data_IF_842043790785
#
_entry.id   IF_842043790785
#
_cell.length_a   1.000
_cell.length_b   1.000
_cell.length_c   1.000
_cell.angle_alpha   90.00
_cell.angle_beta   90.00
_cell.angle_gamma   90.00
#
_symmetry.space_group_name_H-M   'P 1'
#
loop_
_entity.id
_entity.type
_entity.pdbx_description
1 polymer ?
#
# COMPACT_ATOMS: atom_id res chain seq x y z
N UNK A 1 20.00 -3.99 12.76
CA UNK A 1 20.51 -2.78 13.08
C UNK A 1 20.72 -1.37 12.50
N UNK A 2 19.62 -0.97 12.58
CA UNK A 2 19.15 0.54 12.09
C UNK A 2 19.38 1.50 13.03
N UNK A 3 20.60 2.05 13.53
CA UNK A 3 20.57 3.29 14.50
C UNK A 3 19.53 4.59 14.02
N UNK A 4 18.20 4.84 14.86
CA UNK A 4 17.53 5.87 14.58
C UNK A 4 18.23 6.97 14.13
N UNK A 5 19.27 7.96 14.42
CA UNK A 5 20.51 8.73 14.38
C UNK A 5 20.27 8.84 12.65
N UNK A 6 20.48 7.53 11.80
CA UNK A 6 20.48 7.41 10.41
C UNK A 6 19.52 7.41 9.76
N UNK A 7 18.32 7.22 10.43
CA UNK A 7 17.04 6.55 9.84
C UNK A 7 16.34 7.47 8.80
N UNK A 8 16.91 8.73 9.05
CA UNK A 8 15.49 10.32 8.93
C UNK A 8 15.78 10.43 7.41
N UNK A 9 16.55 9.91 6.73
CA UNK A 9 16.87 10.82 5.25
C UNK A 9 15.58 10.03 4.53
N UNK A 10 15.04 8.79 4.20
CA UNK A 10 14.26 8.48 3.46
C UNK A 10 12.71 8.15 4.01
N UNK A 11 11.99 8.44 3.51
CA UNK A 11 10.32 7.73 3.11
C UNK A 11 10.15 6.18 2.81
N UNK A 12 10.46 5.19 3.60
CA UNK A 12 9.96 3.71 2.73
C UNK A 12 8.74 3.77 2.61
N UNK A 13 7.63 4.28 3.15
CA UNK A 13 6.30 4.34 3.37
C UNK A 13 5.73 5.19 3.74
N UNK A 14 4.97 5.76 3.42
CA UNK A 14 3.78 6.97 3.48
C UNK A 14 2.17 6.30 3.09
N UNK A 15 1.56 6.71 4.18
CA UNK A 15 0.00 6.80 4.38
C UNK A 15 -0.52 7.46 3.07
N UNK A 16 -1.44 6.75 2.42
CA UNK A 16 -2.68 7.51 1.24
C UNK A 16 -2.85 9.60 2.02
N UNK A 17 -3.29 9.39 3.10
CA UNK A 17 -3.72 11.01 3.67
C UNK A 17 -2.30 11.71 3.85
N UNK A 18 -0.64 11.39 3.81
CA UNK A 18 0.10 11.96 3.73
C UNK A 18 0.65 11.98 2.10
N UNK A 19 0.59 11.26 1.64
CA UNK A 19 0.71 11.17 -0.10
C UNK A 19 -0.06 12.86 -0.22
N UNK A 20 -1.38 12.81 -0.21
CA UNK A 20 -2.25 13.98 -0.49
C UNK A 20 -2.23 14.80 0.67
N UNK A 21 -1.86 15.32 1.34
CA UNK A 21 -1.57 16.41 2.62
C UNK A 21 -0.44 16.74 1.68
N UNK A 22 0.50 15.95 1.19
CA UNK A 22 1.90 16.33 1.21
C UNK A 22 2.83 16.70 0.27
N UNK A 23 2.25 15.81 -1.14
CA UNK A 23 1.93 15.43 -2.64
C UNK A 23 3.64 14.66 -2.25
N UNK A 24 3.93 14.16 -1.76
CA UNK A 24 5.22 13.33 -1.92
C UNK A 24 4.83 11.54 -2.01
N UNK A 25 5.29 10.89 -2.53
CA UNK A 25 5.71 9.26 -3.08
C UNK A 25 6.39 8.86 -1.94
N UNK A 26 6.27 7.68 -1.52
CA UNK A 26 7.09 6.47 -1.33
C UNK A 26 8.46 6.69 -2.26
N UNK A 27 9.65 6.23 -1.18
CA UNK A 27 10.65 6.61 -1.69
C UNK A 27 11.19 8.03 -1.82
N UNK A 28 10.50 9.02 -1.43
CA UNK A 28 11.20 10.31 -1.26
C UNK A 28 12.13 10.56 0.02
N UNK A 29 12.68 12.03 -0.01
CA UNK A 29 13.41 12.26 0.75
C UNK A 29 12.75 12.90 1.81
N UNK A 30 13.20 12.88 3.26
CA UNK A 30 12.36 13.33 3.93
C UNK A 30 12.90 15.39 4.30
N UNK A 31 14.25 15.18 3.85
CA UNK A 31 13.86 16.64 3.38
C UNK A 31 13.66 17.60 2.53
N UNK A 32 13.17 16.96 1.48
CA UNK A 32 11.76 17.24 0.51
C UNK A 32 10.59 17.76 1.32
N UNK A 33 10.51 17.61 1.79
CA UNK A 33 9.10 17.87 2.75
C UNK A 33 8.97 19.60 3.08
N UNK A 34 7.51 19.94 3.08
CA UNK A 34 7.45 21.48 3.01
C UNK A 34 7.45 21.62 4.39
N UNK A 35 8.20 20.54 5.80
CA UNK A 35 8.02 21.02 6.65
C UNK A 35 9.43 20.22 7.72
N UNK A 36 10.22 20.73 8.39
CA UNK A 36 10.69 20.21 9.15
C UNK A 36 10.78 19.22 10.21
N UNK A 37 11.27 17.83 9.96
CA UNK A 37 10.70 16.44 10.76
C UNK A 37 10.76 16.77 11.92
N UNK A 38 11.31 17.18 12.77
CA UNK A 38 12.05 17.57 14.28
C UNK A 38 11.09 18.45 14.90
N UNK A 39 10.67 19.46 14.34
CA UNK A 39 10.22 20.39 14.73
C UNK A 39 8.73 21.31 14.24
N UNK A 40 8.11 19.97 13.26
CA UNK A 40 7.19 20.35 12.67
C UNK A 40 6.51 21.87 12.33
N UNK A 41 7.56 22.22 11.87
CA UNK A 41 7.55 24.07 11.14
C UNK A 41 7.99 23.65 9.74
N UNK A 42 6.87 24.78 9.50
CA UNK A 42 7.21 25.15 7.69
C UNK A 42 8.50 25.19 7.51
N UNK A 43 8.42 24.38 6.43
CA UNK A 43 10.34 25.53 5.19
C UNK A 43 10.25 25.67 4.22
N UNK A 44 10.44 26.92 4.77
CA UNK A 44 10.53 28.46 3.68
C UNK A 44 11.47 27.99 2.36
N UNK A 45 12.56 27.30 3.16
CA UNK A 45 13.56 26.76 2.07
C UNK A 45 13.29 26.36 1.21
N UNK A 46 12.51 24.66 1.42
CA UNK A 46 11.76 24.04 0.41
C UNK A 46 10.49 24.49 -0.35
N UNK A 47 9.80 25.37 0.04
CA UNK A 47 9.06 26.04 -0.20
C UNK A 47 9.44 26.68 -1.73
N UNK A 48 10.97 27.47 -1.28
CA UNK A 48 11.65 28.46 -2.65
C UNK A 48 12.01 27.19 -3.53
N UNK A 49 12.90 26.55 -3.09
CA UNK A 49 13.21 25.81 -4.05
C UNK A 49 12.21 24.62 -4.95
N UNK A 50 10.98 24.54 -4.55
CA UNK A 50 10.05 23.78 -5.58
C UNK A 50 9.05 24.62 -6.31
N UNK A 51 9.63 26.35 -6.17
CA UNK A 51 8.81 27.56 -6.98
C UNK A 51 7.35 27.45 -5.94
N UNK A 52 7.23 26.92 -5.03
CA UNK A 52 5.74 27.34 -4.49
C UNK A 52 5.26 28.44 -3.83
N UNK A 53 4.40 29.22 -4.09
CA UNK A 53 4.10 30.58 -3.20
C UNK A 53 3.58 30.31 -1.89
N UNK A 54 4.04 30.67 -0.93
CA UNK A 54 4.03 30.58 0.23
C UNK A 54 2.78 31.72 0.86
N UNK A 55 1.55 31.16 0.86
CA UNK A 55 0.31 31.56 1.65
C UNK A 55 0.49 31.90 3.10
N UNK A 56 -0.23 32.31 3.97
CA UNK A 56 -0.52 32.12 5.17
C UNK A 56 -1.09 30.86 5.46
N UNK A 57 -2.20 31.03 5.25
CA UNK A 57 -2.95 29.80 4.82
C UNK A 57 -2.23 28.21 4.55
N UNK A 58 -1.48 28.21 3.41
CA UNK A 58 -0.53 27.35 3.42
C UNK A 58 0.21 26.85 4.33
N UNK A 59 1.08 27.78 4.79
CA UNK A 59 1.57 27.41 5.70
C UNK A 59 0.95 26.56 6.71
N UNK A 60 -0.16 27.27 7.44
CA UNK A 60 -0.69 26.95 8.49
C UNK A 60 -1.37 25.63 8.20
N UNK A 61 -1.96 25.37 7.30
CA UNK A 61 -2.24 23.65 6.65
C UNK A 61 -1.19 22.74 7.05
N UNK A 62 -0.11 23.02 6.01
CA UNK A 62 1.19 22.26 6.62
C UNK A 62 1.84 22.04 8.02
N UNK A 63 1.65 23.09 8.65
CA UNK A 63 2.14 22.71 9.94
C UNK A 63 0.76 22.18 10.90
N UNK A 64 -0.14 21.94 10.43
CA UNK A 64 -1.09 21.53 11.25
C UNK A 64 -1.55 20.18 11.21
N UNK A 65 -1.12 19.32 9.72
CA UNK A 65 -0.88 17.98 9.33
C UNK A 65 0.79 17.85 9.76
N UNK A 66 1.45 18.27 9.67
CA UNK A 66 3.02 18.25 10.24
C UNK A 66 3.10 17.48 11.91
N UNK A 67 2.11 18.55 12.57
CA UNK A 67 1.99 17.79 13.76
C UNK A 67 0.89 16.86 13.93
N UNK A 68 0.59 16.49 13.45
CA UNK A 68 -0.47 15.28 13.37
C UNK A 68 0.17 13.79 12.70
N UNK A 69 1.46 14.12 11.85
CA UNK A 69 2.10 12.94 11.28
C UNK A 69 3.05 12.45 12.13
N UNK A 70 2.70 11.08 12.15
CA UNK A 70 3.89 10.08 13.19
C UNK A 70 4.58 9.93 12.11
N UNK A 71 5.98 10.09 12.67
CA UNK A 71 7.68 9.37 12.03
C UNK A 71 8.01 8.76 12.96
N UNK A 72 8.41 7.36 12.27
CA UNK A 72 8.31 6.22 12.55
C UNK A 72 9.49 5.60 12.15
N UNK A 73 10.58 4.68 13.00
CA UNK A 73 11.60 3.66 11.94
C UNK A 73 10.84 2.23 11.69
N UNK A 74 11.14 2.07 10.51
CA UNK A 74 10.73 1.17 10.10
C UNK A 74 10.81 -0.18 10.63
N UNK A 75 9.79 -1.50 10.65
CA UNK A 75 9.92 -2.11 11.91
C UNK A 75 10.12 -3.58 10.90
N UNK A 76 10.70 -4.17 10.16
CA UNK A 76 10.54 -4.70 8.92
C UNK A 76 10.15 -6.10 9.75
N UNK A 77 10.55 -7.06 10.60
CA UNK A 77 10.98 -7.75 11.70
C UNK A 77 8.90 -7.65 11.94
N UNK A 78 8.25 -7.15 11.81
CA UNK A 78 6.87 -7.21 11.73
C UNK A 78 5.96 -6.95 10.43
N UNK A 79 7.17 -6.46 10.02
CA UNK A 79 6.21 -6.69 8.48
C UNK A 79 6.11 -8.11 8.10
N UNK A 80 7.31 -9.05 8.22
CA UNK A 80 7.90 -10.36 8.31
C UNK A 80 6.52 -11.24 8.62
N UNK A 81 6.18 -10.41 9.94
CA UNK A 81 5.12 -11.22 10.60
C UNK A 81 3.69 -11.61 10.65
N UNK A 82 3.35 -10.17 9.89
CA UNK A 82 1.97 -10.03 9.52
C UNK A 82 2.28 -10.26 7.86
N UNK A 83 3.42 -10.16 6.88
CA UNK A 83 3.35 -11.28 5.58
C UNK A 83 2.97 -12.31 6.17
N UNK A 84 3.26 -13.05 6.80
CA UNK A 84 3.30 -15.03 7.50
C UNK A 84 2.11 -14.77 7.77
N UNK A 85 0.94 -14.25 8.60
CA UNK A 85 -0.27 -13.88 9.15
C UNK A 85 -0.64 -14.28 7.73
N UNK A 86 -1.02 -12.92 6.67
CA UNK A 86 -1.21 -13.50 5.25
C UNK A 86 -1.50 -14.44 4.37
N UNK A 87 0.13 -14.65 4.57
CA UNK A 87 0.20 -16.28 3.95
C UNK A 87 -0.69 -17.67 4.28
N UNK A 88 -0.88 -17.28 6.02
CA UNK A 88 -1.90 -18.15 6.25
C UNK A 88 -3.14 -18.23 5.93
N UNK A 89 -3.51 -16.94 5.71
CA UNK A 89 -4.97 -16.76 5.17
C UNK A 89 -4.84 -17.66 3.95
N UNK A 90 -3.87 -17.20 3.24
CA UNK A 90 -4.07 -17.65 1.62
C UNK A 90 -4.13 -19.33 1.70
N UNK A 91 -3.47 -19.88 2.54
CA UNK A 91 -3.68 -21.52 2.43
C UNK A 91 -5.17 -21.86 2.84
N UNK A 92 -6.36 -20.83 3.36
CA UNK A 92 -7.78 -21.60 3.45
C UNK A 92 -8.09 -21.27 1.81
N UNK A 93 -7.62 -20.90 0.63
CA UNK A 93 -8.31 -20.76 -0.48
C UNK A 93 -7.38 -21.92 -1.52
N UNK A 94 -6.14 -22.13 -1.44
CA UNK A 94 -5.55 -22.62 -2.20
C UNK A 94 -4.14 -23.59 -1.54
N UNK A 95 -3.82 -24.54 -2.29
CA UNK A 95 -3.18 -25.55 -1.77
C UNK A 95 -1.75 -24.54 -1.68
N UNK A 96 -0.60 -24.73 -0.82
CA UNK A 96 0.91 -24.20 -0.67
C UNK A 96 1.23 -23.95 -2.12
N UNK A 97 1.33 -24.67 -2.80
CA UNK A 97 1.95 -24.99 -4.28
C UNK A 97 1.25 -23.92 -5.50
N UNK A 98 0.40 -23.64 -4.93
CA UNK A 98 -0.71 -22.41 -6.06
C UNK A 98 -0.33 -21.15 -5.12
N UNK A 99 0.07 -21.04 -4.02
CA UNK A 99 0.32 -19.52 -3.71
C UNK A 99 1.63 -19.26 -4.12
N UNK A 100 1.72 -18.25 -4.11
CA UNK A 100 3.51 -17.81 -5.06
C UNK A 100 3.68 -16.20 -4.68
N UNK A 101 4.63 -16.37 -3.32
CA UNK A 101 4.99 -15.16 -2.95
C UNK A 101 5.95 -14.58 -3.73
N UNK A 102 5.71 -13.11 -4.08
CA UNK A 102 6.77 -12.17 -5.11
C UNK A 102 7.16 -11.60 -4.07
N UNK A 103 6.80 -10.36 -3.15
CA UNK A 103 7.14 -9.87 -2.37
C UNK A 103 7.50 -9.77 -0.83
N UNK A 104 7.34 -9.14 0.06
CA UNK A 104 6.52 -9.11 1.52
C UNK A 104 5.43 -8.19 1.02
N UNK A 105 4.83 -7.89 0.44
CA UNK A 105 2.95 -6.95 0.19
C UNK A 105 2.89 -7.39 -0.88
N UNK A 106 3.72 -8.20 -1.53
CA UNK A 106 2.61 -8.92 -2.89
C UNK A 106 2.86 -10.53 -3.20
N UNK A 107 1.91 -10.75 -3.50
CA UNK A 107 1.71 -12.49 -4.23
C UNK A 107 0.65 -12.63 -5.19
N UNK A 108 0.91 -13.87 -5.51
CA UNK A 108 0.40 -14.43 -6.88
C UNK A 108 -0.47 -15.89 -5.87
N UNK A 109 -1.84 -15.69 -6.31
CA UNK A 109 -2.98 -17.11 -5.93
C UNK A 109 -3.47 -18.09 -7.20
N UNK A 110 -3.25 -19.28 -7.40
CA UNK A 110 -3.21 -19.85 -8.59
C UNK A 110 -4.89 -20.38 -7.87
N UNK A 111 -6.35 -19.94 -8.50
CA UNK A 111 -7.47 -20.54 -7.45
C UNK A 111 -8.30 -21.04 -8.55
N UNK A 112 -7.35 -21.61 -9.83
CA UNK A 112 -7.90 -22.49 -10.98
C UNK A 112 -8.36 -23.48 -9.99
N UNK A 113 -7.90 -24.25 -9.36
CA UNK A 113 -8.45 -25.48 -8.82
C UNK A 113 -9.40 -25.63 -7.95
N UNK A 114 -8.95 -24.13 -7.02
CA UNK A 114 -9.92 -24.21 -5.72
C UNK A 114 -11.23 -23.38 -5.77
N UNK A 115 -11.69 -22.83 -6.92
CA UNK A 115 -12.32 -21.66 -7.42
C UNK A 115 -13.78 -22.77 -7.27
N UNK A 116 -14.21 -23.83 -7.49
CA UNK A 116 -15.79 -24.54 -7.79
C UNK A 116 -15.69 -25.05 -6.46
N UNK A 117 -14.63 -25.14 -5.39
CA UNK A 117 -14.90 -25.85 -4.10
C UNK A 117 -15.81 -24.36 -3.24
N UNK A 118 -15.31 -23.22 -3.66
CA UNK A 118 -15.81 -22.07 -2.91
C UNK A 118 -16.99 -21.62 -3.69
N UNK A 119 -17.18 -21.85 -4.79
CA UNK A 119 -18.44 -21.23 -5.51
C UNK A 119 -19.13 -22.34 -7.03
N UNK A 120 -19.54 -23.47 -5.77
CA UNK A 120 -20.52 -24.59 -6.81
C UNK A 120 -21.32 -24.12 -7.91
N UNK A 121 -22.00 -22.92 -8.17
CA UNK A 121 -22.91 -22.61 -8.73
C UNK A 121 -22.52 -22.71 -10.25
N UNK A 122 -22.57 -23.30 -10.96
CA UNK A 122 -22.54 -23.29 -12.90
C UNK A 122 -22.83 -22.49 -13.54
N UNK A 123 -24.38 -21.98 -13.05
CA UNK A 123 -24.73 -20.72 -14.11
C UNK A 123 -23.48 -19.33 -13.87
N UNK A 124 -22.66 -19.31 -12.93
CA UNK A 124 -21.86 -18.24 -12.89
C UNK A 124 -20.78 -18.11 -13.17
N UNK A 125 -20.57 -16.91 -14.35
CA UNK A 125 -18.96 -16.86 -15.11
C UNK A 125 -18.07 -17.14 -13.89
N UNK A 126 -16.71 -17.84 -14.35
CA UNK A 126 -15.29 -17.78 -14.18
C UNK A 126 -15.10 -16.14 -13.17
N UNK A 127 -15.49 -15.47 -14.04
CA UNK A 127 -14.54 -14.18 -13.51
C UNK A 127 -15.91 -13.65 -12.34
N UNK A 128 -16.98 -13.93 -12.23
CA UNK A 128 -18.02 -13.94 -11.04
C UNK A 128 -17.70 -14.39 -9.87
N UNK A 129 -17.61 -15.93 -10.50
CA UNK A 129 -16.65 -16.54 -9.41
C UNK A 129 -15.31 -16.25 -8.36
N UNK A 130 -14.71 -15.67 -9.14
CA UNK A 130 -13.28 -15.28 -8.75
C UNK A 130 -13.42 -13.89 -8.17
N UNK A 131 -13.87 -12.88 -8.25
CA UNK A 131 -14.48 -11.54 -7.71
C UNK A 131 -15.09 -11.99 -6.66
N UNK A 132 -15.84 -13.00 -6.24
CA UNK A 132 -16.77 -13.20 -4.77
C UNK A 132 -15.53 -13.83 -3.76
N UNK A 133 -14.93 -14.82 -4.60
CA UNK A 133 -13.72 -15.15 -3.66
C UNK A 133 -12.66 -14.40 -3.33
N UNK A 134 -11.92 -13.54 -4.52
CA UNK A 134 -11.37 -12.21 -3.96
C UNK A 134 -11.73 -11.50 -3.19
N UNK A 135 -13.00 -11.32 -2.94
CA UNK A 135 -13.81 -10.22 -1.64
C UNK A 135 -13.98 -11.17 -0.44
N UNK A 136 -14.21 -12.35 -0.29
CA UNK A 136 -13.85 -13.14 0.38
C UNK A 136 -12.64 -13.19 1.20
N UNK A 137 -11.19 -13.29 0.53
CA UNK A 137 -10.02 -13.37 0.81
C UNK A 137 -9.68 -11.45 1.02
N UNK A 138 -10.07 -10.62 0.53
CA UNK A 138 -9.69 -9.34 0.99
C UNK A 138 -10.13 -9.12 3.05
N UNK A 139 -11.92 -9.60 2.88
CA UNK A 139 -12.46 -9.48 4.19
C UNK A 139 -11.86 -10.23 5.12
N UNK A 140 -10.97 -11.59 4.74
CA UNK A 140 -10.31 -12.64 5.72
C UNK A 140 -9.31 -11.72 6.20
N UNK A 141 -8.13 -11.15 5.50
CA UNK A 141 -7.40 -10.51 5.33
C UNK A 141 -7.67 -9.46 6.74
N UNK A 142 -8.54 -8.58 6.02
CA UNK A 142 -9.07 -7.15 6.77
C UNK A 142 -9.44 -7.77 8.20
N UNK A 143 -9.90 -8.78 8.21
CA UNK A 143 -10.97 -9.26 9.77
C UNK A 143 -9.07 -9.51 10.68
N UNK A 144 -8.64 -10.45 9.98
CA UNK A 144 -7.81 -10.94 10.48
C UNK A 144 -6.54 -9.80 11.04
N UNK A 145 -6.23 -9.33 10.34
CA UNK A 145 -5.00 -8.27 10.39
C UNK A 145 -5.29 -6.89 10.40
N UNK A 146 -6.28 -6.30 9.90
CA UNK A 146 -6.82 -4.51 9.87
C UNK A 146 -6.43 -4.61 8.72
N UNK A 147 -5.81 -5.13 8.43
CA UNK A 147 -4.71 -4.38 6.62
C UNK A 147 -6.11 -4.57 5.53
N UNK A 148 -6.06 -3.36 4.44
CA UNK A 148 -6.53 -3.07 3.56
C UNK A 148 -5.79 -4.23 2.36
N UNK A 149 -6.38 -4.58 1.65
CA UNK A 149 -5.21 -5.61 0.52
C UNK A 149 -6.30 -5.01 -1.04
N UNK A 150 -5.52 -4.44 -1.96
CA UNK A 150 -6.01 -4.50 -3.36
C UNK A 150 -5.29 -5.81 -3.88
N UNK A 151 -6.70 -6.38 -5.12
CA UNK A 151 -6.90 -7.38 -5.55
C UNK A 151 -7.14 -7.07 -7.03
N UNK A 152 -5.90 -7.60 -7.79
CA UNK A 152 -6.45 -7.60 -9.18
C UNK A 152 -6.54 -9.33 -9.63
N UNK A 153 -7.43 -9.41 -10.68
CA UNK A 153 -7.46 -10.33 -11.05
C UNK A 153 -7.35 -10.95 -13.06
N UNK A 154 -6.84 -12.27 -13.26
CA UNK A 154 -6.09 -12.06 -14.60
C UNK A 154 -6.57 -13.83 -14.98
N UNK A 155 -7.41 -13.58 -16.15
CA UNK A 155 -8.04 -14.88 -16.66
C UNK A 155 -6.63 -15.67 -17.11
N UNK A 156 -5.45 -15.49 -17.37
CA UNK A 156 -4.50 -15.97 -18.08
C UNK A 156 -3.11 -16.24 -17.46
N UNK A 157 -2.44 -15.43 -16.93
CA UNK A 157 -1.24 -15.50 -16.16
C UNK A 157 -0.92 -14.26 -15.12
N UNK A 158 0.29 -14.53 -14.26
CA UNK A 158 0.50 -13.52 -13.11
C UNK A 158 0.89 -12.24 -13.34
N UNK A 159 1.91 -12.26 -14.49
CA UNK A 159 2.31 -11.19 -15.30
C UNK A 159 1.44 -9.79 -15.80
N UNK A 160 0.02 -10.37 -16.65
CA UNK A 160 -1.23 -9.53 -16.71
C UNK A 160 -1.85 -8.91 -15.91
N UNK A 161 -1.90 -10.10 -14.54
CA UNK A 161 -2.23 -9.54 -12.86
C UNK A 161 -1.49 -8.00 -13.06
N UNK A 162 -0.24 -8.46 -12.61
CA UNK A 162 0.44 -7.61 -12.15
C UNK A 162 0.50 -6.04 -12.73
N UNK A 163 0.80 -6.67 -14.21
CA UNK A 163 0.80 -4.85 -15.07
C UNK A 163 -0.73 -4.63 -15.13
N UNK A 164 -1.85 -5.20 -14.39
CA UNK A 164 -2.95 -4.42 -14.19
C UNK A 164 -3.28 -4.46 -12.85
N UNK A 165 -2.60 -4.46 -11.95
CA UNK A 165 -2.27 -3.94 -10.82
C UNK A 165 -1.98 -2.76 -11.14
N UNK A 166 -0.30 -2.67 -11.17
CA UNK A 166 0.47 -1.35 -10.83
C UNK A 166 -0.35 -0.34 -12.61
N UNK A 167 -0.72 -0.54 -13.25
CA UNK A 167 -1.82 0.31 -14.18
C UNK A 167 -2.70 0.96 -13.83
N UNK A 168 -3.53 0.12 -12.85
CA UNK A 168 -4.55 0.87 -11.95
C UNK A 168 -4.14 1.60 -11.09
N UNK A 169 -3.04 1.32 -10.27
CA UNK A 169 -2.60 1.81 -8.98
C UNK A 169 -1.76 4.03 -9.65
N UNK A 170 -1.32 3.54 -11.17
CA UNK A 170 -0.97 4.79 -11.49
C UNK A 170 -2.22 5.72 -12.38
N UNK A 171 -3.31 5.25 -12.35
CA UNK A 171 -4.80 5.95 -12.92
C UNK A 171 -4.99 6.54 -11.49
N UNK A 172 -5.41 5.78 -10.36
CA UNK A 172 -6.03 6.42 -9.93
C UNK A 172 -5.39 7.57 -8.80
N UNK A 173 -3.56 7.62 -8.80
CA UNK A 173 -2.82 8.53 -8.40
C UNK A 173 -3.22 10.37 -9.59
N UNK A 174 -3.63 10.06 -10.96
CA UNK A 174 -3.88 10.90 -11.55
C UNK A 174 -5.43 11.63 -11.38
N UNK A 175 -6.03 10.65 -10.84
CA UNK A 175 -7.92 10.78 -10.52
C UNK A 175 -8.11 11.63 -8.99
N UNK A 176 -6.54 11.78 -8.26
CA UNK A 176 -6.78 12.34 -7.16
C UNK A 176 -6.31 13.91 -6.95
N UNK A 177 -5.58 14.56 -8.04
CA UNK A 177 -4.96 15.38 -8.38
C UNK A 177 -6.37 16.65 -8.51
#
# INVERSE_FOLDING_TARGET
MSRADNSAGLILASSPMFKKVFGKANVGRSYDLPFDINTRKFSYQNAWKQGIDVTPKYKSFIEHWAKRTLIVPPRMDRYIEKNLEIQHIFQNYAAPDDILPYSIDEGFIDLTSSLSYFISDKSMSRKDKLDNVSAMIQRDIYRKTGIISTVVMSNSNPLLAKLALDNEAKKNRYNEG
#
